data_IF_047390477353
#
_entry.id   IF_047390477353
#
_cell.length_a   1.000
_cell.length_b   1.000
_cell.length_c   1.000
_cell.angle_alpha   90.00
_cell.angle_beta   90.00
_cell.angle_gamma   90.00
#
_symmetry.space_group_name_H-M   'P 1'
#
loop_
_entity.id
_entity.type
_entity.pdbx_description
1 polymer ?
#
# COMPACT_ATOMS: atom_id res chain seq x y z
N UNK A 1 6.93 -7.76 -6.06
CA UNK A 1 5.74 -8.64 -5.43
C UNK A 1 4.65 -7.77 -5.45
N UNK A 2 3.12 -8.48 -6.23
CA UNK A 2 2.12 -8.05 -6.31
C UNK A 2 1.29 -7.74 -5.01
N UNK A 3 0.73 -6.48 -4.83
CA UNK A 3 -0.19 -6.02 -3.65
C UNK A 3 -1.57 -5.61 -4.40
N UNK A 4 -2.19 -4.86 -3.69
CA UNK A 4 -3.62 -4.17 -3.73
C UNK A 4 -3.71 -3.29 -2.80
N UNK A 5 -4.24 -1.60 -3.20
CA UNK A 5 -4.33 -1.28 -2.22
C UNK A 5 -5.79 -0.77 -1.97
N UNK A 6 -6.57 -1.36 -0.92
CA UNK A 6 -8.03 -1.44 -0.81
C UNK A 6 -8.45 0.17 0.02
N UNK A 7 -9.18 0.90 -0.34
CA UNK A 7 -10.11 1.84 0.54
C UNK A 7 -11.51 2.49 -0.11
N UNK A 8 -12.29 2.52 0.85
CA UNK A 8 -13.57 2.42 0.13
C UNK A 8 -14.11 2.34 -0.58
N UNK A 9 -14.33 0.58 -0.64
CA UNK A 9 -14.91 -0.31 -2.15
C UNK A 9 -14.25 0.01 -3.35
N UNK A 10 -12.71 1.12 -3.55
CA UNK A 10 -12.04 0.95 -4.46
C UNK A 10 -10.78 0.18 -4.25
N UNK A 11 -10.12 -0.39 -5.03
CA UNK A 11 -9.14 -1.53 -5.29
C UNK A 11 -7.90 -1.18 -5.95
N UNK A 12 -7.16 -0.79 -5.90
CA UNK A 12 -6.31 -0.05 -6.37
C UNK A 12 -4.81 -1.11 -6.63
N UNK A 13 -3.65 -1.32 -7.99
CA UNK A 13 -2.64 -2.48 -7.78
C UNK A 13 -1.74 -1.83 -7.08
N UNK A 14 -0.54 -2.45 -7.24
CA UNK A 14 0.71 -1.72 -6.52
C UNK A 14 1.47 -2.65 -6.34
N UNK A 15 3.16 -2.15 -6.59
CA UNK A 15 3.77 -3.33 -6.53
C UNK A 15 4.50 -3.15 -4.98
N UNK A 16 4.65 -4.61 -4.58
CA UNK A 16 5.33 -4.25 -3.28
C UNK A 16 7.12 -3.96 -3.34
N UNK A 17 7.72 -3.02 -3.01
CA UNK A 17 9.23 -3.24 -3.26
C UNK A 17 9.72 -3.42 -2.34
N UNK A 18 9.82 -3.04 -1.33
CA UNK A 18 10.67 -3.39 0.26
C UNK A 18 9.30 -3.43 1.52
N UNK A 19 9.82 -4.45 2.26
CA UNK A 19 8.52 -4.71 3.37
C UNK A 19 9.72 -5.38 4.38
N UNK A 20 9.04 -4.96 5.60
CA UNK A 20 9.76 -4.62 6.83
C UNK A 20 8.18 -5.90 7.81
N UNK A 21 8.88 -5.97 9.11
CA UNK A 21 7.80 -6.33 10.21
C UNK A 21 6.44 -5.51 10.33
N UNK A 22 7.62 -3.74 10.42
CA UNK A 22 6.51 -2.69 10.56
C UNK A 22 5.97 -1.83 9.54
N UNK A 23 6.15 -2.77 8.14
CA UNK A 23 5.62 -1.74 7.08
C UNK A 23 6.43 -1.92 5.65
N UNK A 24 6.03 -0.84 4.82
CA UNK A 24 6.51 -1.76 3.68
C UNK A 24 6.44 0.05 2.51
N UNK A 25 7.50 -0.57 1.41
CA UNK A 25 7.21 1.06 -0.15
C UNK A 25 6.87 0.04 -0.62
N UNK A 26 5.50 0.78 -1.28
CA UNK A 26 4.67 0.53 -2.60
C UNK A 26 5.11 1.20 -3.79
N UNK A 27 5.18 1.14 -5.18
CA UNK A 27 5.23 0.93 -5.95
C UNK A 27 3.97 1.54 -6.50
N UNK A 28 3.27 2.73 -7.21
CA UNK A 28 1.89 2.96 -7.17
C UNK A 28 1.92 4.32 -8.19
N UNK A 29 1.07 4.54 -9.58
CA UNK A 29 1.17 5.48 -10.63
C UNK A 29 0.68 6.63 -10.08
N UNK A 30 -0.34 6.84 -8.89
CA UNK A 30 -1.16 7.94 -8.63
C UNK A 30 -1.03 8.17 -6.94
N UNK A 31 0.23 8.31 -6.55
CA UNK A 31 -0.21 8.07 -5.17
C UNK A 31 -0.91 9.24 -3.94
N UNK A 32 -1.26 10.27 -4.86
CA UNK A 32 -1.76 11.70 -4.67
C UNK A 32 -3.63 10.97 -4.23
N UNK A 33 -3.80 9.87 -5.22
CA UNK A 33 -5.54 9.58 -5.07
C UNK A 33 -5.68 8.33 -3.95
N UNK A 34 -4.50 8.47 -2.98
CA UNK A 34 -4.94 7.10 -1.29
C UNK A 34 -4.74 7.95 -0.99
N UNK A 35 -5.42 7.40 0.00
CA UNK A 35 -6.00 7.96 1.52
C UNK A 35 -4.71 7.91 2.42
N UNK A 36 -4.62 8.45 3.70
CA UNK A 36 -3.59 8.31 4.47
C UNK A 36 -3.53 6.65 5.29
N UNK A 37 -5.12 6.48 5.32
CA UNK A 37 -5.21 5.03 5.76
C UNK A 37 -5.77 3.98 4.93
N UNK A 38 -5.19 2.96 5.33
CA UNK A 38 -5.97 1.81 3.89
C UNK A 38 -5.65 0.22 4.16
N UNK A 39 -6.10 -0.53 3.60
CA UNK A 39 -5.41 -2.08 3.83
C UNK A 39 -4.97 -2.26 2.58
N UNK A 40 -3.59 -2.60 2.91
CA UNK A 40 -2.83 -3.26 1.84
C UNK A 40 -2.94 -4.89 1.85
N UNK A 41 -3.01 -5.31 0.65
CA UNK A 41 -3.53 -6.37 0.37
C UNK A 41 -2.90 -7.53 -0.02
N UNK A 42 -1.85 -8.63 0.31
CA UNK A 42 -0.89 -9.18 -0.83
C UNK A 42 -1.48 -10.31 -1.81
N UNK A 43 -1.37 -10.17 -2.89
CA UNK A 43 -2.26 -10.94 -3.88
C UNK A 43 -2.08 -12.60 -3.61
N UNK A 44 -0.89 -13.03 -2.98
CA UNK A 44 -0.64 -14.45 -2.93
C UNK A 44 -1.65 -15.15 -1.90
N UNK A 45 -2.52 -13.96 -0.50
CA UNK A 45 -3.15 -14.84 -0.38
C UNK A 45 -4.08 -14.26 0.54
N UNK A 46 -4.70 -12.97 -0.17
CA UNK A 46 -5.36 -12.12 -0.06
C UNK A 46 -6.09 -11.45 1.10
N UNK A 47 -4.72 -11.77 2.50
CA UNK A 47 -4.93 -10.99 3.81
C UNK A 47 -5.41 -9.65 3.94
N UNK A 48 -5.99 -8.90 4.22
CA UNK A 48 -5.71 -7.33 4.15
C UNK A 48 -4.89 -6.88 5.51
N UNK A 49 -3.97 -6.03 5.71
CA UNK A 49 -2.96 -5.28 6.54
C UNK A 49 -3.65 -3.96 6.49
N UNK A 50 -4.39 -3.77 7.92
CA UNK A 50 -4.83 -2.07 7.69
C UNK A 50 -2.96 -1.23 8.13
N UNK A 51 -2.82 -0.20 7.34
CA UNK A 51 -1.77 0.84 7.61
C UNK A 51 -2.20 1.79 7.09
N UNK A 52 -0.93 2.87 7.35
CA UNK A 52 -1.30 4.07 7.19
C UNK A 52 -0.02 4.85 6.29
N UNK A 53 0.10 5.79 5.18
CA UNK A 53 1.39 6.49 4.80
C UNK A 53 1.81 7.53 5.57
N UNK A 54 3.34 7.28 5.62
CA UNK A 54 4.47 7.69 6.23
C UNK A 54 5.39 8.60 5.49
N UNK A 55 5.06 8.81 4.19
CA UNK A 55 6.07 9.12 3.42
C UNK A 55 5.26 9.25 1.71
N UNK A 56 5.44 10.07 1.25
CA UNK A 56 4.81 10.09 -0.29
C UNK A 56 5.68 10.61 -1.34
N UNK A 57 6.29 9.89 -2.47
CA UNK A 57 6.83 10.46 -3.37
C UNK A 57 6.45 10.38 -4.68
N UNK A 58 6.92 10.45 -5.81
CA UNK A 58 6.69 10.99 -7.21
C UNK A 58 5.42 9.60 -7.47
N UNK A 59 5.97 8.57 -7.15
CA UNK A 59 5.24 6.98 -7.66
C UNK A 59 5.55 6.45 -6.46
N UNK A 60 5.93 6.52 -5.54
CA UNK A 60 6.30 5.34 -4.43
C UNK A 60 5.45 6.07 -2.96
N UNK A 61 5.29 5.22 -2.64
CA UNK A 61 4.83 5.64 -1.11
C UNK A 61 5.88 4.88 -0.10
N UNK A 62 5.99 5.05 1.58
CA UNK A 62 6.07 4.25 2.48
C UNK A 62 4.72 4.06 3.36
N UNK A 63 4.59 2.69 3.67
CA UNK A 63 3.36 3.07 5.03
C UNK A 63 4.12 1.93 6.15
N UNK A 64 3.74 2.42 7.02
CA UNK A 64 3.28 1.70 8.09
C UNK A 64 2.61 0.92 8.82
N UNK A 65 2.61 -0.48 9.43
CA UNK A 65 1.53 -1.37 9.35
C UNK A 65 0.64 -0.74 11.09
N UNK A 66 -0.66 -1.00 10.84
CA UNK A 66 -1.23 -0.54 12.34
C UNK A 66 -1.45 -1.44 13.12
#
# INVERSE_FOLDING_TARGET
>A
MSGAIEFAGSTINCLICDMSISGAALEIANPHDIPDHFNLVFKADGTPIPCHVIWCEEERIGVAFD
#
